data_IF_514706437367
#
_entry.id   IF_514706437367
#
_cell.length_a   1.000
_cell.length_b   1.000
_cell.length_c   1.000
_cell.angle_alpha   90.00
_cell.angle_beta   90.00
_cell.angle_gamma   90.00
#
_symmetry.space_group_name_H-M   'P 1'
#
loop_
_entity.id
_entity.type
_entity.pdbx_description
1 polymer ?
#
# COMPACT_ATOMS: atom_id res chain seq x y z
N UNK A 1 25.54 23.21 19.55
CA UNK A 1 25.08 23.82 17.92
C UNK A 1 24.98 22.56 17.40
N UNK A 2 26.30 21.64 17.28
CA UNK A 2 26.53 20.64 16.65
C UNK A 2 27.11 19.39 16.93
N UNK A 3 25.76 18.94 18.10
CA UNK A 3 25.51 17.50 18.41
C UNK A 3 24.44 16.96 17.95
N UNK A 4 22.90 17.95 17.70
CA UNK A 4 21.33 17.39 16.85
C UNK A 4 22.01 17.08 15.35
N UNK A 5 22.49 17.89 14.47
CA UNK A 5 22.71 17.50 12.67
C UNK A 5 23.02 16.11 12.60
N UNK A 6 24.24 15.66 13.54
CA UNK A 6 24.70 14.49 13.30
C UNK A 6 23.87 13.31 14.05
N UNK A 7 22.79 13.58 15.12
CA UNK A 7 21.88 13.02 15.19
C UNK A 7 20.41 12.47 13.70
N UNK A 8 20.58 13.67 13.29
CA UNK A 8 19.46 13.38 11.92
C UNK A 8 19.97 13.05 10.89
N UNK A 9 21.04 12.97 10.56
CA UNK A 9 22.17 12.58 9.07
C UNK A 9 21.71 11.02 9.68
N UNK A 10 22.09 10.49 10.74
CA UNK A 10 22.44 8.91 11.11
C UNK A 10 21.23 8.29 10.74
N UNK A 11 19.78 9.15 11.12
CA UNK A 11 18.54 8.07 11.23
C UNK A 11 17.62 8.04 9.66
N UNK A 12 18.77 9.14 9.03
CA UNK A 12 17.82 8.67 8.18
C UNK A 12 18.86 7.88 6.80
N UNK A 13 20.07 7.83 6.99
CA UNK A 13 20.59 6.75 6.54
C UNK A 13 20.18 5.20 7.07
N UNK A 14 20.27 4.97 7.96
CA UNK A 14 19.67 3.55 8.69
C UNK A 14 18.00 3.38 7.96
N UNK A 15 17.02 4.32 7.98
CA UNK A 15 15.75 4.36 6.98
C UNK A 15 16.24 3.89 5.61
N UNK A 16 17.14 4.49 4.77
CA UNK A 16 16.79 4.29 3.57
C UNK A 16 17.74 2.94 3.80
N UNK A 17 18.94 2.33 4.02
CA UNK A 17 19.52 1.12 3.94
C UNK A 17 18.17 0.10 4.01
N UNK A 18 17.54 0.47 4.99
CA UNK A 18 16.33 -0.68 5.33
C UNK A 18 15.10 -0.92 4.60
N UNK A 19 15.38 0.39 3.93
CA UNK A 19 14.08 0.44 2.53
C UNK A 19 14.89 -0.50 1.19
N UNK A 20 16.28 -0.22 1.23
CA UNK A 20 16.76 -0.89 -0.19
C UNK A 20 17.16 -2.40 0.39
N UNK A 21 17.26 -2.85 1.82
CA UNK A 21 17.56 -4.14 2.14
C UNK A 21 16.45 -4.78 1.75
N UNK A 22 15.07 -3.94 2.28
CA UNK A 22 13.53 -5.21 1.87
C UNK A 22 13.08 -4.92 0.65
N UNK A 23 13.53 -4.07 -0.68
CA UNK A 23 13.36 -4.11 -1.83
C UNK A 23 14.20 -5.18 -2.34
N UNK A 24 15.72 -4.86 -2.21
CA UNK A 24 15.98 -6.56 -3.14
C UNK A 24 15.89 -7.79 -1.97
N UNK A 25 15.57 -7.96 -1.05
CA UNK A 25 15.19 -8.97 -0.34
C UNK A 25 13.71 -9.55 -0.91
N UNK A 26 12.78 -8.72 -1.55
CA UNK A 26 11.99 -9.17 -2.32
C UNK A 26 12.46 -9.86 -3.81
N UNK A 27 12.88 -9.11 -4.24
CA UNK A 27 13.52 -9.46 -5.55
C UNK A 27 14.38 -10.49 -5.81
N UNK A 28 15.31 -10.80 -4.40
CA UNK A 28 16.51 -12.03 -4.61
C UNK A 28 15.48 -12.76 -4.19
N UNK A 29 14.49 -13.05 -3.21
CA UNK A 29 13.15 -14.53 -2.37
C UNK A 29 12.23 -14.71 -3.44
N UNK A 30 12.37 -14.23 -4.46
CA UNK A 30 11.12 -14.81 -5.28
C UNK A 30 11.31 -15.87 -5.41
N UNK A 31 10.61 -17.12 -4.70
CA UNK A 31 11.29 -18.46 -5.68
C UNK A 31 10.93 -18.55 -7.31
N UNK A 32 11.59 -19.45 -7.70
CA UNK A 32 12.00 -19.31 -9.01
C UNK A 32 10.26 -20.74 -9.01
N UNK A 33 9.66 -19.80 -9.33
CA UNK A 33 8.40 -20.49 -9.92
C UNK A 33 8.21 -22.22 -11.04
N UNK A 34 8.61 -23.14 -10.76
CA UNK A 34 8.59 -23.93 -11.52
C UNK A 34 6.61 -24.04 -11.87
N UNK A 35 7.25 -23.80 -13.47
CA UNK A 35 4.92 -23.42 -13.76
C UNK A 35 4.77 -25.08 -14.01
N UNK A 36 3.81 -25.35 -13.07
CA UNK A 36 2.27 -26.25 -13.30
C UNK A 36 1.39 -25.99 -12.12
N UNK A 37 1.77 -25.66 -11.21
CA UNK A 37 0.65 -25.58 -9.71
C UNK A 37 0.52 -24.49 -8.80
N UNK A 38 1.70 -23.43 -9.48
CA UNK A 38 1.57 -22.05 -8.49
C UNK A 38 0.37 -21.00 -8.66
N UNK A 39 -0.19 -21.46 -7.63
CA UNK A 39 -1.86 -20.64 -7.47
C UNK A 39 -1.47 -19.19 -6.49
N UNK A 40 0.18 -19.23 -6.33
CA UNK A 40 0.08 -17.43 -5.67
C UNK A 40 0.66 -16.47 -6.67
N UNK A 41 0.31 -15.38 -6.17
CA UNK A 41 1.10 -13.99 -6.86
C UNK A 41 1.01 -13.60 -5.77
N UNK A 42 2.16 -12.31 -6.24
CA UNK A 42 2.31 -11.24 -5.19
C UNK A 42 2.80 -10.13 -6.30
N UNK A 43 2.07 -8.86 -5.53
CA UNK A 43 2.36 -7.61 -5.65
C UNK A 43 2.68 -6.56 -4.77
N UNK A 44 3.69 -5.90 -5.66
CA UNK A 44 3.99 -4.29 -4.75
C UNK A 44 4.02 -3.17 -5.64
N UNK A 45 3.37 -2.13 -5.09
CA UNK A 45 3.06 -1.01 -6.12
C UNK A 45 3.43 0.31 -5.11
N UNK A 46 3.87 1.47 -5.73
CA UNK A 46 4.54 2.80 -4.88
C UNK A 46 3.64 3.80 -5.66
N UNK A 47 3.17 4.49 -5.05
CA UNK A 47 2.37 6.00 -5.32
C UNK A 47 2.27 6.94 -3.81
N UNK A 48 0.91 7.40 -4.84
CA UNK A 48 0.32 8.60 -3.71
C UNK A 48 -1.11 8.16 -3.36
N UNK A 49 -1.24 8.67 -1.95
CA UNK A 49 -3.35 8.81 -1.64
C UNK A 49 -3.06 10.01 -1.05
N UNK A 50 -4.24 10.61 -1.33
CA UNK A 50 -4.77 11.68 -1.08
C UNK A 50 -6.16 11.89 -0.80
N UNK A 51 -6.77 13.24 -0.31
CA UNK A 51 -7.22 12.45 0.77
C UNK A 51 -6.89 12.31 2.68
N UNK A 52 -5.84 12.14 2.61
CA UNK A 52 -5.79 12.22 4.05
C UNK A 52 -5.83 13.73 5.09
N UNK A 53 -5.43 13.59 6.16
CA UNK A 53 -5.06 14.47 7.48
C UNK A 53 -4.17 15.44 6.99
N UNK A 54 -3.23 14.76 6.26
CA UNK A 54 -2.04 15.40 5.70
C UNK A 54 -1.96 15.86 4.30
N UNK A 55 -3.10 15.84 3.54
CA UNK A 55 -3.37 16.33 2.13
C UNK A 55 -2.64 14.64 1.28
N UNK A 56 -2.21 14.95 0.36
CA UNK A 56 -1.19 14.05 -0.03
C UNK A 56 -0.56 13.49 -0.10
N UNK A 57 0.11 11.99 0.39
CA UNK A 57 1.03 11.60 1.14
C UNK A 57 1.70 10.27 0.65
N UNK A 58 2.90 9.89 0.37
CA UNK A 58 3.37 8.83 -0.14
C UNK A 58 3.10 7.56 0.23
N UNK A 59 2.55 6.48 -0.35
CA UNK A 59 2.18 5.10 -0.60
C UNK A 59 2.97 4.48 -0.54
N UNK A 60 2.94 2.99 -0.12
CA UNK A 60 3.37 1.83 -0.53
C UNK A 60 2.30 0.63 -0.11
N UNK A 61 2.15 -0.41 -1.13
CA UNK A 61 1.09 -1.53 -0.92
C UNK A 61 1.75 -3.10 -1.55
N UNK A 62 1.78 -3.44 -0.54
CA UNK A 62 1.99 -5.27 -1.10
C UNK A 62 0.91 -6.26 -1.07
N UNK A 63 0.38 -7.10 -1.92
CA UNK A 63 -0.59 -7.88 -1.87
C UNK A 63 0.17 -9.67 -2.16
N UNK A 64 -0.34 -10.35 -1.11
CA UNK A 64 -0.43 -11.58 -2.64
C UNK A 64 -2.10 -12.00 -2.26
N UNK A 65 -1.61 -12.76 -3.58
CA UNK A 65 -3.25 -13.62 -3.96
C UNK A 65 -3.28 -15.11 -4.07
N UNK A 66 -4.26 -15.54 -3.91
CA UNK A 66 -4.00 -17.15 -3.71
C UNK A 66 -5.32 -16.89 -5.14
N UNK A 67 -4.96 -17.78 -6.40
CA UNK A 67 -5.87 -18.08 -7.25
C UNK A 67 -6.70 -19.10 -7.23
N UNK A 68 -8.42 -19.06 -6.90
CA UNK A 68 -8.75 -19.95 -7.10
C UNK A 68 -9.62 -20.67 -8.38
N UNK A 69 -8.84 -19.66 -9.05
CA UNK A 69 -9.97 -19.76 -10.64
C UNK A 69 -8.32 -19.00 -11.46
N UNK A 70 -8.72 -19.27 -12.83
CA UNK A 70 -8.31 -18.27 -13.97
C UNK A 70 -8.74 -16.57 -13.70
N UNK A 71 -9.43 -16.52 -13.24
CA UNK A 71 -10.47 -15.17 -13.04
C UNK A 71 -10.40 -14.58 -12.03
N UNK A 72 -10.25 -15.32 -10.59
CA UNK A 72 -11.08 -14.82 -9.38
C UNK A 72 -9.29 -15.49 -8.03
N UNK A 73 -9.37 -14.14 -7.85
CA UNK A 73 -8.47 -14.47 -6.52
C UNK A 73 -8.69 -13.48 -4.81
N UNK A 74 -8.03 -14.23 -4.14
CA UNK A 74 -8.29 -13.74 -3.04
C UNK A 74 -7.03 -13.88 -2.44
N UNK A 75 -6.87 -12.96 -1.39
CA UNK A 75 -5.98 -12.61 -0.51
C UNK A 75 -5.44 -10.96 0.36
N UNK A 76 -4.10 -11.28 1.03
CA UNK A 76 -4.16 -9.91 1.88
C UNK A 76 -3.53 -8.77 1.10
N UNK A 77 -4.02 -7.82 1.62
CA UNK A 77 -3.18 -6.33 1.05
C UNK A 77 -2.95 -5.41 2.33
N UNK A 78 -1.79 -4.76 2.54
CA UNK A 78 -1.17 -3.78 2.74
C UNK A 78 -1.05 -2.54 2.54
N UNK A 79 -1.28 -1.61 2.87
CA UNK A 79 -0.70 -0.19 2.58
C UNK A 79 -0.45 0.70 3.78
N UNK A 80 0.59 0.93 3.54
CA UNK A 80 1.54 1.61 4.56
C UNK A 80 1.75 3.17 3.73
N UNK A 81 1.90 4.30 4.43
CA UNK A 81 1.75 5.84 4.30
C UNK A 81 2.87 6.66 5.37
N UNK A 82 4.01 6.30 5.29
CA UNK A 82 4.87 7.08 6.15
C UNK A 82 5.16 8.53 5.50
N UNK A 83 4.66 9.32 6.74
CA UNK A 83 4.55 10.60 5.97
C UNK A 83 5.54 11.23 7.71
N UNK A 84 5.91 12.46 7.40
CA UNK A 84 6.80 12.87 8.82
C UNK A 84 5.77 13.23 10.05
N UNK A 85 4.88 13.59 9.77
CA UNK A 85 3.84 14.06 11.15
C UNK A 85 2.33 12.87 10.92
N UNK A 86 2.15 12.05 10.31
CA UNK A 86 1.06 10.72 9.68
C UNK A 86 2.09 9.59 9.47
N UNK A 87 2.06 8.46 10.11
CA UNK A 87 2.08 7.16 10.10
C UNK A 87 0.61 6.78 9.53
N UNK A 88 0.39 6.11 8.35
CA UNK A 88 -0.79 4.84 8.43
C UNK A 88 -0.38 3.56 7.84
N UNK A 89 -0.86 2.36 8.33
CA UNK A 89 -1.31 1.29 7.97
C UNK A 89 -2.17 0.56 8.00
N UNK A 90 -2.67 0.20 6.77
CA UNK A 90 -3.95 -0.62 6.96
C UNK A 90 -3.66 -2.38 6.48
N UNK A 91 -4.32 -3.02 6.47
CA UNK A 91 -4.37 -4.38 6.33
C UNK A 91 -5.79 -4.94 6.38
N UNK A 92 -5.85 -5.43 4.60
CA UNK A 92 -7.19 -5.91 4.15
C UNK A 92 -7.06 -7.40 3.57
N UNK A 93 -8.15 -8.13 3.70
CA UNK A 93 -8.87 -9.62 2.74
C UNK A 93 -9.16 -9.14 1.73
N UNK A 94 -8.52 -8.79 0.90
CA UNK A 94 -9.34 -8.69 -0.65
C UNK A 94 -9.30 -9.53 -2.12
N UNK A 95 -11.12 -9.67 -2.18
CA UNK A 95 -11.19 -10.37 -3.86
C UNK A 95 -10.80 -9.31 -5.17
N UNK A 96 -10.56 -10.30 -5.99
CA UNK A 96 -10.06 -9.84 -7.27
C UNK A 96 -10.69 -10.54 -8.31
N UNK A 97 -10.88 -9.98 -9.37
CA UNK A 97 -11.19 -10.82 -10.58
C UNK A 97 -10.68 -10.17 -12.17
N UNK A 98 -9.99 -11.34 -12.46
CA UNK A 98 -9.19 -10.95 -13.83
C UNK A 98 -9.94 -10.91 -15.17
N UNK A 99 -10.00 -10.03 -15.21
CA UNK A 99 -10.72 -10.00 -16.76
C UNK A 99 -9.22 -9.60 -18.11
N UNK A 100 -9.19 -10.79 -18.45
CA UNK A 100 -8.26 -10.70 -19.56
C UNK A 100 -8.62 -10.17 -21.28
N UNK A 101 -8.02 -9.38 -21.07
CA UNK A 101 -8.21 -8.90 -22.70
C UNK A 101 -7.12 -8.73 -23.41
N UNK A 102 -7.47 -8.94 -24.98
CA UNK A 102 -7.01 -8.69 -25.44
C UNK A 102 -5.09 -8.20 -25.30
N UNK A 103 -3.99 -8.63 -26.22
CA UNK A 103 -2.61 -7.63 -25.88
C UNK A 103 -1.89 -7.96 -24.67
N UNK A 104 -2.33 -8.89 -23.84
CA UNK A 104 -1.45 -9.06 -22.40
C UNK A 104 -1.56 -8.00 -21.82
N UNK A 105 -2.92 -7.33 -22.19
CA UNK A 105 -3.61 -6.31 -20.69
C UNK A 105 -4.92 -7.29 -19.84
N UNK A 106 -4.41 -6.84 -18.45
CA UNK A 106 -5.56 -7.49 -18.10
C UNK A 106 -6.40 -6.16 -17.05
N UNK A 107 -7.58 -6.24 -16.97
CA UNK A 107 -8.58 -5.32 -15.68
C UNK A 107 -8.57 -6.25 -14.89
N UNK A 108 -8.30 -5.66 -13.27
CA UNK A 108 -9.04 -6.73 -12.00
C UNK A 108 -9.42 -5.33 -11.65
N UNK A 109 -10.57 -5.56 -11.20
CA UNK A 109 -11.57 -4.74 -9.95
C UNK A 109 -11.62 -5.56 -8.89
N UNK A 110 -11.17 -4.77 -7.84
CA UNK A 110 -11.29 -5.63 -6.28
C UNK A 110 -11.94 -4.99 -5.57
N UNK A 111 -12.28 -5.32 -4.52
CA UNK A 111 -12.78 -4.87 -3.05
C UNK A 111 -12.47 -5.68 -1.77
N UNK A 112 -12.19 -5.26 -0.81
CA UNK A 112 -11.69 -6.71 0.17
C UNK A 112 -12.69 -5.02 1.84
N UNK A 113 -12.37 -6.16 2.98
CA UNK A 113 -11.99 -5.42 4.19
C UNK A 113 -11.24 -5.37 5.11
N UNK A 114 -10.79 -4.46 5.96
CA UNK A 114 -9.77 -4.98 6.98
C UNK A 114 -9.91 -3.89 8.18
N UNK A 115 -8.97 -3.48 8.74
CA UNK A 115 -8.46 -2.33 9.57
C UNK A 115 -7.23 -1.40 9.24
N UNK A 116 -7.59 -0.15 9.32
CA UNK A 116 -6.49 0.74 9.16
C UNK A 116 -6.46 1.57 10.58
N UNK A 117 -5.15 1.91 10.77
CA UNK A 117 -4.47 2.71 11.98
C UNK A 117 -3.63 3.52 11.32
N UNK A 118 -3.52 4.72 12.47
CA UNK A 118 -3.68 6.05 11.59
C UNK A 118 -2.96 6.49 13.62
N UNK A 119 -1.22 7.59 12.99
CA UNK A 119 -0.83 7.63 13.94
C UNK A 119 -0.26 9.07 13.50
N UNK A 120 -0.85 10.28 14.67
CA UNK A 120 -0.81 11.57 13.88
C UNK A 120 0.32 12.34 15.06
N UNK A 121 1.74 12.55 14.78
CA UNK A 121 2.26 12.90 16.00
C UNK A 121 2.70 14.49 15.44
N UNK A 122 1.99 15.41 15.79
CA UNK A 122 2.77 17.24 15.01
C UNK A 122 2.85 17.70 15.95
N UNK A 123 3.56 18.73 15.76
CA UNK A 123 4.71 19.70 16.69
C UNK A 123 5.29 19.56 17.96
N UNK A 124 5.75 20.56 18.61
CA UNK A 124 6.59 20.58 19.00
C UNK A 124 6.17 21.32 20.90
N UNK A 125 6.91 20.89 22.25
CA UNK A 125 5.91 21.28 23.20
C UNK A 125 4.83 21.48 23.37
N UNK A 126 4.14 22.50 24.05
CA UNK A 126 2.80 22.55 24.85
C UNK A 126 1.39 22.26 24.11
N UNK A 127 2.05 22.47 22.28
CA UNK A 127 1.23 22.29 21.48
C UNK A 127 1.60 21.36 20.87
N UNK A 128 1.50 20.00 21.37
CA UNK A 128 2.50 18.65 20.32
C UNK A 128 0.71 17.75 20.56
N UNK A 129 0.38 17.75 19.50
CA UNK A 129 -0.53 16.53 19.06
C UNK A 129 -0.09 15.68 18.65
N UNK A 130 -0.67 14.45 20.00
CA UNK A 130 -0.34 13.43 19.56
C UNK A 130 -1.61 12.72 19.71
N UNK A 131 -1.43 11.76 18.52
CA UNK A 131 -2.94 11.19 18.40
C UNK A 131 -3.38 9.89 17.45
N UNK A 132 -3.85 8.92 17.92
CA UNK A 132 -3.62 7.64 17.00
C UNK A 132 -5.69 7.21 17.38
N UNK A 133 -5.84 6.73 15.78
CA UNK A 133 -6.79 5.79 15.95
C UNK A 133 -7.02 4.52 14.95
N UNK A 134 -7.61 3.72 15.22
CA UNK A 134 -7.77 2.97 14.50
C UNK A 134 -9.48 2.53 14.13
N UNK A 135 -9.68 1.88 12.80
CA UNK A 135 -11.04 1.84 12.27
C UNK A 135 -11.18 1.03 11.17
N UNK A 136 -12.29 0.42 10.59
CA UNK A 136 -12.50 -0.42 9.53
C UNK A 136 -12.29 0.28 8.51
N UNK A 137 -12.05 -0.68 7.19
CA UNK A 137 -11.20 -0.30 6.24
C UNK A 137 -11.84 -0.95 5.11
N UNK A 138 -12.31 -0.27 3.84
CA UNK A 138 -12.92 -0.79 2.60
C UNK A 138 -11.90 -0.61 1.44
N UNK A 139 -11.47 -0.87 1.08
CA UNK A 139 -10.57 -0.94 -0.43
C UNK A 139 -12.01 -1.15 -1.48
N UNK A 140 -11.92 -0.16 -2.53
CA UNK A 140 -12.52 -0.71 -3.55
C UNK A 140 -11.43 -0.01 -4.87
N UNK A 141 -11.22 -1.10 -5.63
CA UNK A 141 -10.24 -0.11 -6.67
C UNK A 141 -10.36 -1.10 -7.97
N UNK A 142 -9.67 -0.55 -8.61
CA UNK A 142 -9.13 -1.56 -10.44
C UNK A 142 -7.93 -1.21 -10.84
N UNK A 143 -7.15 -1.87 -11.12
CA UNK A 143 -6.13 -1.83 -11.75
C UNK A 143 -6.18 -2.76 -13.21
N UNK A 144 -5.27 -1.83 -13.73
CA UNK A 144 -4.63 -2.00 -15.42
C UNK A 144 -3.42 -2.87 -14.82
N UNK A 145 -3.07 -4.01 -15.80
CA UNK A 145 -2.15 -5.13 -15.45
C UNK A 145 -1.61 -5.37 -16.85
N UNK A 146 -0.08 -5.29 -17.52
CA UNK A 146 0.09 -5.13 -18.40
C UNK A 146 1.46 -5.99 -18.29
N UNK A 147 1.19 -7.40 -19.06
CA UNK A 147 2.03 -8.39 -19.02
C UNK A 147 3.48 -8.18 -19.64
N UNK A 148 4.45 -8.03 -19.12
CA UNK A 148 5.47 -7.26 -19.70
C UNK A 148 6.47 -8.94 -20.39
N UNK A 149 6.29 -10.08 -19.35
CA UNK A 149 7.17 -11.59 -19.49
C UNK A 149 6.34 -12.26 -18.90
N UNK A 150 6.75 -13.11 -19.09
CA UNK A 150 5.88 -14.91 -18.89
C UNK A 150 5.10 -14.44 -17.33
N UNK A 151 5.80 -14.17 -16.33
CA UNK A 151 5.36 -13.92 -14.77
C UNK A 151 5.69 -12.95 -14.06
N UNK A 152 5.59 -11.44 -15.20
CA UNK A 152 5.68 -10.47 -14.70
C UNK A 152 4.78 -9.59 -15.38
N UNK A 153 3.86 -8.97 -14.83
CA UNK A 153 2.90 -7.65 -15.39
C UNK A 153 3.54 -6.47 -14.32
N UNK A 154 3.42 -5.28 -14.83
CA UNK A 154 3.23 -4.04 -14.41
C UNK A 154 2.11 -3.55 -14.23
N UNK A 155 1.58 -2.63 -13.11
CA UNK A 155 0.58 -2.68 -12.94
C UNK A 155 0.52 -0.90 -12.72
N UNK A 156 -0.61 -0.64 -12.54
CA UNK A 156 -1.34 0.95 -12.68
C UNK A 156 -2.79 0.41 -11.48
N UNK A 157 -2.94 1.13 -10.49
CA UNK A 157 -3.54 0.78 -9.43
C UNK A 157 -4.55 2.05 -8.95
N UNK A 158 -5.92 2.49 -9.55
CA UNK A 158 -6.55 3.33 -8.50
C UNK A 158 -7.31 2.76 -7.33
N UNK A 159 -7.73 3.23 -6.12
CA UNK A 159 -7.96 2.42 -4.91
C UNK A 159 -8.86 3.48 -4.07
N UNK A 160 -10.24 3.57 -3.88
CA UNK A 160 -10.74 4.00 -3.00
C UNK A 160 -11.12 3.54 -1.77
N UNK A 161 -10.15 4.27 -0.91
CA UNK A 161 -10.46 4.07 0.69
C UNK A 161 -11.36 4.79 0.75
N UNK A 162 -12.25 3.61 1.70
CA UNK A 162 -13.51 3.85 2.92
C UNK A 162 -13.05 3.60 4.34
N UNK A 163 -12.92 4.56 4.97
CA UNK A 163 -12.57 4.38 6.63
C UNK A 163 -13.93 5.58 7.51
N UNK A 164 -13.29 5.65 8.55
CA UNK A 164 -13.76 6.33 9.66
C UNK A 164 -12.43 6.89 10.77
N UNK A 165 -11.41 7.43 10.26
CA UNK A 165 -10.72 7.71 11.07
C UNK A 165 -10.77 9.00 11.35
N UNK A 166 -10.50 9.49 13.43
CA UNK A 166 -10.69 10.72 13.91
C UNK A 166 -9.97 11.17 14.36
N UNK A 167 -9.24 11.98 13.69
CA UNK A 167 -7.38 12.03 14.23
C UNK A 167 -7.32 13.70 14.10
N UNK A 168 -8.88 14.53 14.34
CA UNK A 168 -8.52 15.75 14.59
C UNK A 168 -10.16 16.23 14.71
N UNK A 169 -10.60 15.80 16.38
CA UNK A 169 -12.11 16.43 16.44
C UNK A 169 -12.23 18.07 16.79
N UNK A 170 -11.36 18.81 16.81
CA UNK A 170 -11.68 20.01 16.61
C UNK A 170 -12.12 20.74 15.18
N UNK A 171 -12.31 19.47 13.94
CA UNK A 171 -12.30 20.02 12.90
C UNK A 171 -13.31 18.82 12.07
N UNK A 172 -14.65 19.89 11.81
CA UNK A 172 -15.98 19.07 11.07
C UNK A 172 -15.43 17.88 10.31
N UNK A 173 -14.11 17.81 9.58
CA UNK A 173 -14.86 16.54 8.36
C UNK A 173 -14.00 15.57 9.52
N UNK A 174 -14.55 14.54 9.49
CA UNK A 174 -14.04 13.27 9.69
C UNK A 174 -13.29 12.41 8.32
N UNK A 175 -12.03 12.37 8.58
CA UNK A 175 -11.74 11.50 7.15
C UNK A 175 -12.40 10.09 6.94
N UNK A 176 -12.66 10.06 6.06
CA UNK A 176 -14.11 9.16 5.67
C UNK A 176 -13.47 8.43 4.25
N UNK A 177 -13.19 8.96 3.41
CA UNK A 177 -12.57 8.42 2.28
C UNK A 177 -10.93 9.46 1.38
N UNK A 178 -10.08 8.16 1.31
CA UNK A 178 -9.14 8.82 0.48
C UNK A 178 -8.56 7.52 -0.72
N UNK A 179 -7.70 8.40 -1.58
CA UNK A 179 -7.50 8.21 -3.39
C UNK A 179 -6.68 7.55 -3.37
N UNK A 180 -5.65 6.58 -3.75
CA UNK A 180 -4.81 6.39 -3.91
C UNK A 180 -4.65 5.75 -5.58
N UNK A 181 -3.39 6.54 -5.92
CA UNK A 181 -3.07 5.99 -7.50
C UNK A 181 -1.42 5.58 -6.94
N UNK A 182 -1.40 4.19 -7.65
CA UNK A 182 -0.35 3.48 -7.35
C UNK A 182 0.67 2.98 -8.37
N UNK A 183 1.60 2.66 -8.79
CA UNK A 183 2.55 2.12 -9.56
C UNK A 183 2.89 1.03 -9.50
N UNK A 184 3.50 -0.32 -9.69
CA UNK A 184 4.04 -1.23 -9.51
C UNK A 184 4.28 -2.82 -10.32
N UNK A 185 4.45 -3.91 -10.01
CA UNK A 185 4.36 -4.99 -10.14
C UNK A 185 3.41 -6.10 -9.78
N UNK A 186 3.55 -6.69 -10.46
CA UNK A 186 2.82 -8.36 -9.65
C UNK A 186 3.72 -9.46 -10.40
N UNK A 187 3.75 -10.40 -9.73
CA UNK A 187 4.32 -11.67 -10.00
C UNK A 187 3.42 -12.83 -9.51
N UNK A 188 3.04 -13.44 -10.68
CA UNK A 188 2.36 -14.74 -11.05
C UNK A 188 1.92 -15.57 -11.71
N UNK A 189 1.13 -16.64 -12.18
CA UNK A 189 0.34 -16.97 -12.85
C UNK A 189 -0.29 -16.81 -14.59
#
# INVERSE_FOLDING_TARGET
MISRIATITLQWTCASSLLALLVVGIVVGAPQAQADDNRWGFGSDLGLTSGTVNGTVFTMAFSGDYYIDRNFSVGPMMQISPTGDLFQISFAGVARYHFRLNNGINLVPFTGIGLIHADLDRGTGSGRIDRNDTSWYLPIGLSVEYQAVHNIALSSTLIVNLHDINLAPSLPEKDRTSVALLFGFRFGP
#
